data_IF_903239186726
#
_entry.id   IF_903239186726
#
_cell.length_a   1.000
_cell.length_b   1.000
_cell.length_c   1.000
_cell.angle_alpha   90.00
_cell.angle_beta   90.00
_cell.angle_gamma   90.00
#
_symmetry.space_group_name_H-M   'P 1'
#
loop_
_entity.id
_entity.type
_entity.pdbx_description
1 polymer ?
#
# COMPACT_ATOMS: atom_id res chain seq x y z
N UNK A 1 54.32 -32.23 -49.95
CA UNK A 1 54.82 -31.24 -48.28
C UNK A 1 53.48 -29.90 -49.29
N UNK A 2 53.26 -29.19 -48.44
CA UNK A 2 52.34 -27.90 -48.10
C UNK A 2 50.76 -27.86 -49.06
N UNK A 3 50.48 -27.56 -48.76
CA UNK A 3 49.64 -26.59 -47.73
C UNK A 3 48.33 -26.32 -47.73
N UNK A 4 47.40 -27.14 -46.94
CA UNK A 4 46.01 -26.94 -46.86
C UNK A 4 45.54 -25.40 -46.28
N UNK A 5 44.73 -24.68 -47.29
CA UNK A 5 44.25 -23.67 -46.67
C UNK A 5 43.40 -23.51 -45.31
N UNK A 6 43.75 -22.92 -44.82
CA UNK A 6 43.32 -22.36 -43.59
C UNK A 6 41.59 -22.07 -43.56
N UNK A 7 41.46 -22.77 -42.84
CA UNK A 7 39.41 -23.32 -42.73
C UNK A 7 39.57 -21.67 -41.96
N UNK A 8 40.17 -21.51 -40.88
CA UNK A 8 39.81 -20.80 -40.14
C UNK A 8 39.89 -19.19 -40.33
N UNK A 9 40.48 -18.62 -41.45
CA UNK A 9 40.36 -17.84 -42.48
C UNK A 9 39.40 -17.47 -43.11
N UNK A 10 38.81 -18.27 -43.49
CA UNK A 10 37.39 -18.56 -43.92
C UNK A 10 36.68 -17.92 -42.90
N UNK A 11 36.09 -19.06 -41.98
CA UNK A 11 35.17 -18.63 -41.28
C UNK A 11 35.42 -17.55 -40.31
N UNK A 12 36.71 -16.66 -39.91
CA UNK A 12 36.39 -15.34 -39.73
C UNK A 12 36.27 -14.29 -40.84
N UNK A 13 36.30 -14.69 -41.84
CA UNK A 13 35.64 -13.51 -43.07
C UNK A 13 34.31 -13.65 -43.08
N UNK A 14 33.75 -15.43 -43.01
CA UNK A 14 32.36 -14.85 -43.24
C UNK A 14 31.54 -14.54 -41.67
N UNK A 15 32.24 -14.53 -40.51
CA UNK A 15 31.74 -13.93 -39.20
C UNK A 15 31.43 -12.60 -39.62
N UNK A 16 32.99 -11.83 -40.02
CA UNK A 16 32.98 -10.69 -40.25
C UNK A 16 31.76 -9.88 -41.62
N UNK A 17 31.61 -10.84 -42.33
CA UNK A 17 30.57 -10.46 -43.48
C UNK A 17 29.13 -10.19 -43.44
N UNK A 18 28.91 -11.45 -41.84
CA UNK A 18 27.57 -11.77 -41.26
C UNK A 18 27.52 -10.36 -40.46
N UNK A 19 28.47 -10.07 -39.32
CA UNK A 19 28.13 -9.18 -38.48
C UNK A 19 27.82 -7.70 -39.57
N UNK A 20 28.70 -7.33 -40.47
CA UNK A 20 28.13 -6.30 -41.22
C UNK A 20 27.22 -6.35 -41.97
N UNK A 21 26.92 -7.59 -42.34
CA UNK A 21 25.19 -7.71 -43.01
C UNK A 21 24.30 -7.04 -42.20
N UNK A 22 24.21 -7.57 -40.83
CA UNK A 22 23.64 -7.35 -39.47
C UNK A 22 23.40 -5.90 -38.83
N UNK A 23 24.84 -5.24 -38.97
CA UNK A 23 24.79 -3.86 -38.43
C UNK A 23 24.62 -3.03 -39.51
N UNK A 24 24.05 -3.46 -40.83
CA UNK A 24 23.71 -2.31 -42.14
C UNK A 24 21.97 -2.77 -42.20
N UNK A 25 21.68 -3.64 -41.42
CA UNK A 25 20.07 -4.13 -41.46
C UNK A 25 19.51 -3.02 -40.45
N UNK A 26 20.16 -3.15 -39.12
CA UNK A 26 20.18 -2.72 -37.94
C UNK A 26 19.95 -1.18 -38.38
N UNK A 27 20.56 -0.63 -38.80
CA UNK A 27 20.88 0.81 -39.53
C UNK A 27 20.12 1.44 -40.30
N UNK A 28 19.86 0.54 -41.09
CA UNK A 28 18.63 0.96 -42.51
C UNK A 28 17.11 0.40 -41.67
N UNK A 29 17.08 -0.11 -40.75
CA UNK A 29 15.85 -0.35 -39.65
C UNK A 29 15.24 0.79 -38.97
N UNK A 30 16.73 0.92 -38.31
CA UNK A 30 16.82 2.11 -37.54
C UNK A 30 16.61 3.39 -38.33
N UNK A 31 16.85 4.17 -39.36
CA UNK A 31 16.68 4.72 -40.44
C UNK A 31 15.21 4.87 -40.64
N UNK A 32 14.91 3.90 -41.11
CA UNK A 32 13.31 3.54 -41.46
C UNK A 32 12.25 4.07 -40.55
N UNK A 33 12.84 3.28 -38.86
CA UNK A 33 12.20 3.69 -38.07
C UNK A 33 11.80 5.26 -37.22
N UNK A 34 13.06 6.06 -38.02
CA UNK A 34 13.34 7.18 -37.40
C UNK A 34 12.60 8.14 -38.55
N UNK A 35 12.54 7.76 -39.99
CA UNK A 35 12.13 8.81 -41.11
C UNK A 35 10.88 8.30 -40.94
N UNK A 36 10.37 7.17 -40.79
CA UNK A 36 8.59 7.04 -40.37
C UNK A 36 8.06 8.18 -39.30
N UNK A 37 8.80 8.10 -38.28
CA UNK A 37 8.41 8.74 -37.19
C UNK A 37 8.76 10.23 -37.69
N UNK A 38 9.11 10.81 -38.09
CA UNK A 38 9.49 12.08 -38.42
C UNK A 38 8.28 12.46 -39.44
N UNK A 39 8.10 11.53 -40.43
CA UNK A 39 7.06 11.75 -41.37
C UNK A 39 5.42 12.17 -40.55
N UNK A 40 5.15 10.99 -39.66
CA UNK A 40 4.03 10.94 -38.81
C UNK A 40 3.97 12.23 -38.22
N UNK A 41 4.79 13.24 -37.58
CA UNK A 41 4.98 14.51 -36.91
C UNK A 41 4.62 15.39 -37.93
N UNK A 42 5.88 15.50 -39.05
CA UNK A 42 5.61 16.80 -39.99
C UNK A 42 4.71 16.75 -40.98
N UNK A 43 3.44 15.82 -41.19
CA UNK A 43 2.40 15.87 -41.51
C UNK A 43 1.31 15.89 -40.31
N UNK A 44 1.46 15.80 -39.45
CA UNK A 44 0.49 16.11 -38.24
C UNK A 44 0.84 17.66 -37.81
N UNK A 45 1.78 18.27 -38.22
CA UNK A 45 2.21 19.63 -37.84
C UNK A 45 1.76 20.50 -38.72
N UNK A 46 1.81 20.65 -39.77
CA UNK A 46 1.57 21.09 -41.12
C UNK A 46 0.06 21.15 -41.27
N UNK A 47 -0.47 20.20 -40.65
CA UNK A 47 -2.30 20.05 -40.98
C UNK A 47 -3.21 20.68 -39.60
N UNK A 48 -2.30 21.11 -38.52
CA UNK A 48 -2.69 21.77 -37.07
C UNK A 48 -2.82 23.24 -37.26
N UNK A 49 -2.15 23.81 -38.01
CA UNK A 49 -1.93 25.52 -37.86
C UNK A 49 -3.05 26.13 -38.43
N UNK A 50 -3.77 25.47 -39.31
CA UNK A 50 -4.37 26.28 -40.41
C UNK A 50 -6.18 25.87 -40.07
N UNK A 51 -5.76 24.88 -38.83
CA UNK A 51 -7.24 24.41 -38.46
C UNK A 51 -7.83 25.30 -37.06
N UNK A 52 -6.95 25.76 -36.41
CA UNK A 52 -6.60 26.32 -35.16
C UNK A 52 -7.55 27.73 -35.29
N UNK A 53 -7.54 28.65 -36.34
CA UNK A 53 -8.85 29.92 -35.59
C UNK A 53 -9.96 29.27 -35.93
N UNK A 54 -10.42 28.19 -35.77
CA UNK A 54 -12.09 27.78 -35.62
C UNK A 54 -11.99 26.46 -35.18
N UNK A 55 -11.22 26.65 -34.11
CA UNK A 55 -11.42 25.30 -33.10
C UNK A 55 -12.35 25.23 -32.13
N UNK A 56 -13.70 25.24 -31.83
CA UNK A 56 -14.25 25.11 -31.08
C UNK A 56 -14.42 23.63 -30.49
N UNK A 57 -13.33 23.70 -29.16
CA UNK A 57 -13.22 22.15 -28.95
C UNK A 57 -14.18 22.00 -27.90
N UNK A 58 -14.32 20.71 -27.80
CA UNK A 58 -15.67 20.16 -27.05
C UNK A 58 -14.79 19.75 -25.37
N UNK A 59 -15.38 19.69 -23.89
CA UNK A 59 -14.56 19.15 -22.91
C UNK A 59 -13.38 17.80 -23.25
N UNK A 60 -14.28 16.78 -24.11
CA UNK A 60 -13.65 15.31 -24.23
C UNK A 60 -12.58 15.84 -25.09
N UNK A 61 -12.40 16.57 -25.97
CA UNK A 61 -11.39 16.74 -27.14
C UNK A 61 -10.59 17.69 -26.25
N UNK A 62 -10.71 18.45 -25.85
CA UNK A 62 -9.52 19.63 -24.65
C UNK A 62 -9.14 18.09 -23.80
N UNK A 63 -9.63 17.79 -23.50
CA UNK A 63 -9.25 16.26 -22.37
C UNK A 63 -8.39 15.78 -23.02
N UNK A 64 -8.67 15.18 -23.86
CA UNK A 64 -7.41 14.37 -24.75
C UNK A 64 -6.20 15.02 -25.50
N UNK A 65 -6.60 16.79 -26.04
CA UNK A 65 -5.29 18.04 -26.35
C UNK A 65 -4.49 17.74 -25.21
N UNK A 66 -5.01 18.60 -23.94
CA UNK A 66 -4.30 18.82 -22.80
C UNK A 66 -3.69 17.21 -22.13
N UNK A 67 -4.03 16.16 -22.02
CA UNK A 67 -3.88 15.26 -21.70
C UNK A 67 -4.32 14.78 -20.52
N UNK A 68 -5.50 15.26 -19.64
CA UNK A 68 -5.73 15.02 -18.89
C UNK A 68 -7.45 14.15 -18.49
N UNK A 69 -8.06 14.33 -17.42
CA UNK A 69 -9.32 13.50 -17.39
C UNK A 69 -10.35 14.56 -17.68
N UNK A 70 -11.68 14.51 -18.62
CA UNK A 70 -12.54 15.34 -18.64
C UNK A 70 -13.30 15.79 -17.46
N UNK A 71 -13.17 14.76 -16.13
CA UNK A 71 -13.47 15.26 -14.99
C UNK A 71 -12.37 16.34 -14.18
N UNK A 72 -11.36 16.18 -14.66
CA UNK A 72 -10.57 17.35 -13.84
C UNK A 72 -10.62 18.55 -14.45
N UNK A 73 -10.66 19.30 -15.85
CA UNK A 73 -11.09 19.93 -16.28
C UNK A 73 -12.85 20.18 -16.19
N UNK A 74 -13.41 19.49 -15.93
CA UNK A 74 -14.99 20.25 -15.15
C UNK A 74 -14.94 20.78 -13.77
N UNK A 75 -13.83 19.82 -13.18
CA UNK A 75 -13.14 20.50 -11.78
C UNK A 75 -13.05 21.89 -12.02
N UNK A 76 -12.44 21.93 -13.08
CA UNK A 76 -11.21 23.39 -13.31
C UNK A 76 -12.03 24.59 -14.01
N UNK A 77 -13.00 24.12 -14.78
CA UNK A 77 -14.20 24.92 -15.41
C UNK A 77 -15.24 25.57 -13.74
N UNK A 78 -15.65 24.74 -12.80
CA UNK A 78 -15.89 25.19 -11.86
C UNK A 78 -15.15 26.08 -10.64
N UNK A 79 -14.84 25.88 -10.55
CA UNK A 79 -13.27 26.54 -9.46
C UNK A 79 -12.96 27.50 -10.27
N UNK A 80 -12.26 27.95 -11.27
CA UNK A 80 -11.95 28.82 -11.83
C UNK A 80 -12.67 29.01 -12.84
N UNK A 81 -13.80 29.25 -12.82
CA UNK A 81 -14.89 29.91 -13.93
C UNK A 81 -14.76 31.12 -14.12
N UNK A 82 -14.25 32.39 -13.67
CA UNK A 82 -13.53 33.85 -14.24
C UNK A 82 -12.49 33.85 -14.84
N UNK A 83 -11.38 32.86 -14.81
CA UNK A 83 -10.23 32.69 -15.41
C UNK A 83 -10.07 31.83 -16.86
N UNK A 84 -10.97 30.56 -17.06
CA UNK A 84 -11.64 30.28 -18.02
C UNK A 84 -12.34 31.02 -19.31
N UNK A 85 -11.88 31.56 -20.24
CA UNK A 85 -12.83 32.17 -21.38
C UNK A 85 -13.30 30.43 -21.67
N UNK A 86 -14.97 30.78 -22.09
CA UNK A 86 -15.39 29.54 -22.73
C UNK A 86 -17.07 30.10 -23.46
N UNK A 87 -17.10 29.79 -24.70
CA UNK A 87 -18.17 30.36 -25.56
C UNK A 87 -19.26 28.75 -25.23
N UNK A 88 -20.72 29.19 -25.11
CA UNK A 88 -22.20 28.89 -25.04
C UNK A 88 -22.29 28.61 -26.39
N UNK A 89 -22.62 27.57 -26.79
CA UNK A 89 -23.18 27.14 -28.33
C UNK A 89 -24.75 27.13 -28.02
N UNK A 90 -25.00 27.51 -29.48
CA UNK A 90 -26.94 27.25 -29.03
C UNK A 90 -27.29 26.07 -28.61
N UNK A 91 -27.24 25.08 -28.61
CA UNK A 91 -27.18 23.33 -28.29
C UNK A 91 -26.77 23.56 -26.73
N UNK A 92 -26.66 24.59 -25.97
CA UNK A 92 -25.91 25.02 -24.72
C UNK A 92 -24.69 24.21 -23.84
N UNK A 93 -24.17 23.97 -24.84
CA UNK A 93 -22.68 23.38 -24.22
C UNK A 93 -21.58 24.06 -24.28
N UNK A 94 -20.48 23.88 -23.59
CA UNK A 94 -19.34 24.65 -23.59
C UNK A 94 -18.84 24.53 -24.63
N UNK A 95 -17.78 25.64 -25.50
CA UNK A 95 -16.81 25.02 -26.37
C UNK A 95 -15.49 26.27 -25.97
N UNK A 96 -14.20 25.22 -26.24
CA UNK A 96 -12.80 26.04 -25.39
C UNK A 96 -12.36 26.65 -26.97
N UNK A 97 -11.89 27.56 -27.45
CA UNK A 97 -11.38 28.45 -28.26
C UNK A 97 -9.83 28.23 -27.76
N UNK A 98 -8.75 28.89 -28.64
CA UNK A 98 -7.19 28.95 -28.38
C UNK A 98 -6.88 29.60 -26.72
N UNK A 99 -7.60 30.89 -26.89
CA UNK A 99 -7.27 31.31 -25.62
C UNK A 99 -7.75 30.41 -24.29
N UNK A 100 -8.76 29.75 -24.19
CA UNK A 100 -8.88 28.63 -23.01
C UNK A 100 -7.80 27.89 -23.33
N UNK A 101 -7.93 26.84 -24.19
CA UNK A 101 -6.43 25.87 -24.42
C UNK A 101 -5.63 26.42 -23.41
N UNK A 102 -5.01 27.56 -23.92
CA UNK A 102 -3.58 28.12 -23.19
C UNK A 102 -3.33 28.03 -22.46
N UNK A 103 -5.14 28.49 -21.90
CA UNK A 103 -5.77 29.01 -19.89
C UNK A 103 -5.40 27.67 -19.31
N UNK A 104 -5.97 26.68 -19.43
CA UNK A 104 -6.23 25.30 -19.29
C UNK A 104 -4.53 24.64 -19.01
N UNK A 105 -3.55 24.62 -20.42
CA UNK A 105 -2.25 24.46 -20.22
C UNK A 105 -1.56 25.07 -18.97
N UNK A 106 -1.94 26.17 -18.85
CA UNK A 106 -1.17 26.91 -17.67
C UNK A 106 -1.41 26.26 -16.54
N UNK A 107 -2.86 26.10 -16.22
CA UNK A 107 -3.16 25.34 -15.16
C UNK A 107 -2.89 24.47 -15.01
N UNK A 108 -2.37 23.44 -16.04
CA UNK A 108 -2.01 21.76 -15.83
C UNK A 108 -0.57 21.81 -15.45
N UNK A 109 0.00 23.01 -15.67
CA UNK A 109 1.52 23.56 -15.70
C UNK A 109 1.63 23.26 -13.98
N UNK A 110 0.87 24.77 -13.69
CA UNK A 110 1.14 24.82 -12.00
C UNK A 110 0.43 23.71 -10.99
N UNK A 111 -0.84 23.23 -11.71
CA UNK A 111 -0.91 22.09 -10.62
C UNK A 111 0.06 20.82 -11.20
N UNK A 112 0.11 20.67 -11.81
CA UNK A 112 1.01 19.29 -12.28
C UNK A 112 3.33 19.50 -11.82
N UNK A 113 3.31 20.52 -12.91
CA UNK A 113 4.65 20.69 -12.54
C UNK A 113 4.96 21.15 -11.28
N UNK A 114 4.63 22.32 -10.61
CA UNK A 114 4.73 23.11 -9.31
C UNK A 114 3.75 22.94 -7.89
N UNK A 115 3.09 21.08 -8.09
CA UNK A 115 2.03 21.43 -7.27
C UNK A 115 1.38 22.50 -6.87
N UNK A 116 0.34 23.29 -7.41
CA UNK A 116 -0.14 24.02 -6.65
C UNK A 116 -1.53 23.88 -6.51
N UNK A 117 -2.09 23.81 -5.31
CA UNK A 117 -3.38 24.04 -5.29
C UNK A 117 -4.16 24.48 -6.05
N UNK A 118 -5.40 23.98 -6.42
CA UNK A 118 -6.19 25.16 -7.05
C UNK A 118 -6.74 26.65 -6.48
N UNK A 119 -6.87 26.61 -5.58
CA UNK A 119 -7.17 28.15 -4.97
C UNK A 119 -5.86 29.33 -4.82
N UNK A 120 -4.98 27.92 -4.79
CA UNK A 120 -3.10 29.17 -5.27
C UNK A 120 -3.22 29.50 -6.66
N UNK A 121 -4.26 28.21 -7.48
CA UNK A 121 -3.73 28.59 -8.93
C UNK A 121 -5.03 30.01 -9.29
N UNK A 122 -6.12 29.77 -8.64
CA UNK A 122 -6.89 31.08 -8.40
C UNK A 122 -6.19 32.24 -8.05
N UNK A 123 -5.56 32.26 -6.91
CA UNK A 123 -4.99 33.69 -6.34
C UNK A 123 -3.37 33.69 -7.49
N UNK A 124 -3.00 33.28 -8.28
CA UNK A 124 -1.88 33.24 -8.91
C UNK A 124 -2.64 34.35 -10.31
N UNK A 125 -3.82 33.93 -10.41
CA UNK A 125 -4.39 34.33 -11.61
C UNK A 125 -4.77 35.64 -11.37
N UNK A 126 -5.80 35.99 -9.80
CA UNK A 126 -6.02 37.36 -9.80
C UNK A 126 -4.99 38.22 -8.97
N UNK A 127 -3.94 37.92 -8.95
CA UNK A 127 -2.84 39.15 -8.79
C UNK A 127 -1.71 38.84 -10.11
N UNK A 128 -2.33 38.33 -11.71
CA UNK A 128 -1.55 38.42 -12.48
C UNK A 128 -0.17 37.56 -12.41
N UNK A 129 0.32 36.77 -11.92
CA UNK A 129 1.05 35.95 -11.84
C UNK A 129 3.03 36.25 -11.15
N UNK A 130 2.41 37.18 -10.25
CA UNK A 130 3.42 37.93 -9.51
C UNK A 130 3.62 36.44 -8.38
N UNK A 131 4.45 36.05 -8.60
CA UNK A 131 4.83 34.89 -7.62
C UNK A 131 5.16 35.67 -6.13
N UNK A 132 4.08 36.23 -5.37
CA UNK A 132 4.18 35.89 -4.20
C UNK A 132 4.40 34.53 -3.62
N UNK A 133 5.68 33.94 -3.63
CA UNK A 133 6.63 33.51 -2.78
C UNK A 133 6.20 34.81 -1.62
N UNK A 134 5.43 34.54 -0.31
CA UNK A 134 5.40 35.31 1.17
C UNK A 134 6.99 35.22 1.33
N UNK A 135 7.99 36.08 0.67
CA UNK A 135 8.90 36.55 1.52
C UNK A 135 8.78 36.36 2.87
N UNK A 136 8.90 35.26 3.53
CA UNK A 136 8.75 34.71 5.26
C UNK A 136 9.50 36.46 5.58
N UNK A 137 8.80 37.32 6.31
CA UNK A 137 9.13 38.24 6.94
C UNK A 137 10.29 36.99 8.28
N UNK A 138 11.29 38.19 8.59
CA UNK A 138 12.37 36.82 9.04
C UNK A 138 11.97 36.30 10.45
N UNK A 139 11.22 37.72 11.39
CA UNK A 139 10.24 36.90 12.45
C UNK A 139 9.44 35.34 11.98
N UNK A 140 8.67 35.30 10.91
CA UNK A 140 7.65 34.38 10.15
C UNK A 140 8.27 33.49 10.51
N UNK A 141 9.96 33.31 9.81
CA UNK A 141 11.00 31.89 9.49
C UNK A 141 11.42 31.88 10.46
N UNK A 142 11.79 32.78 11.34
CA UNK A 142 12.50 32.12 12.88
C UNK A 142 11.53 31.35 13.72
N UNK A 143 9.80 32.03 13.94
CA UNK A 143 9.09 31.58 14.76
C UNK A 143 9.10 29.65 14.18
N UNK A 144 8.67 29.52 12.66
CA UNK A 144 8.20 28.38 12.40
C UNK A 144 9.46 27.55 12.23
N UNK A 145 10.64 28.15 12.09
CA UNK A 145 11.79 26.65 12.58
C UNK A 145 11.80 26.91 13.75
N UNK A 146 11.83 27.60 14.53
CA UNK A 146 11.59 27.00 15.97
C UNK A 146 10.58 26.07 16.70
N UNK A 147 9.24 26.42 16.19
CA UNK A 147 7.66 25.59 16.01
C UNK A 147 8.34 23.70 15.37
N UNK A 148 9.31 24.32 14.21
CA UNK A 148 9.84 22.83 14.12
C UNK A 148 10.64 21.72 14.69
N UNK A 149 11.29 22.67 15.65
CA UNK A 149 12.42 22.30 16.53
C UNK A 149 11.81 21.66 17.52
N UNK A 150 10.83 22.11 17.88
CA UNK A 150 9.99 21.76 19.11
C UNK A 150 9.12 20.52 18.74
N UNK A 151 8.44 20.74 17.83
CA UNK A 151 7.73 19.47 17.06
C UNK A 151 8.80 18.01 16.68
N UNK A 152 9.62 18.47 16.47
CA UNK A 152 10.61 17.07 16.69
C UNK A 152 11.17 17.03 17.98
N UNK A 153 11.58 18.00 18.57
CA UNK A 153 11.97 17.04 19.97
C UNK A 153 10.76 16.40 20.68
N UNK A 154 9.59 16.69 20.17
CA UNK A 154 8.17 16.26 21.20
C UNK A 154 7.96 14.83 20.31
N UNK A 155 8.60 14.51 19.07
CA UNK A 155 8.43 13.20 18.29
C UNK A 155 9.25 12.49 18.62
N UNK A 156 10.75 13.26 19.25
CA UNK A 156 11.61 11.79 19.77
C UNK A 156 11.46 11.88 20.92
N UNK A 157 10.78 12.77 21.69
CA UNK A 157 10.24 12.37 23.03
C UNK A 157 9.10 11.24 23.19
N UNK A 158 8.46 11.31 22.27
CA UNK A 158 7.30 10.14 22.30
C UNK A 158 7.47 8.83 21.11
N UNK A 159 8.46 9.36 20.79
CA UNK A 159 10.03 7.49 20.28
C UNK A 159 9.77 6.81 21.12
N UNK A 160 10.84 7.39 22.17
CA UNK A 160 11.26 7.14 23.54
C UNK A 160 10.29 6.43 24.56
N UNK A 161 9.04 7.31 24.49
CA UNK A 161 8.12 6.52 25.36
C UNK A 161 7.17 5.20 25.45
N UNK A 162 6.73 5.44 23.71
CA UNK A 162 6.56 4.29 22.81
C UNK A 162 7.72 2.91 22.80
N UNK A 163 8.71 3.43 22.77
CA UNK A 163 9.75 2.39 23.07
C UNK A 163 9.60 1.33 24.29
N UNK A 164 9.85 2.41 25.39
CA UNK A 164 9.71 2.08 27.28
C UNK A 164 8.19 1.67 27.05
N UNK A 165 7.41 1.61 26.30
CA UNK A 165 5.63 1.12 26.76
C UNK A 165 5.75 0.25 26.40
N UNK A 166 6.29 -0.40 24.87
CA UNK A 166 6.67 -1.72 24.49
C UNK A 166 7.21 -2.53 25.07
N UNK A 167 8.95 -2.18 25.72
CA UNK A 167 9.13 -3.16 26.76
C UNK A 167 8.43 -3.32 27.66
N UNK A 168 7.57 -2.75 28.42
CA UNK A 168 7.08 -3.12 29.41
C UNK A 168 6.41 -3.97 29.35
N UNK A 169 5.57 -3.44 28.23
CA UNK A 169 4.53 -5.06 27.54
C UNK A 169 4.63 -5.52 27.29
N UNK A 170 5.97 -6.13 26.62
CA UNK A 170 6.99 -7.39 26.33
C UNK A 170 6.99 -8.54 27.46
N UNK A 171 7.80 -7.47 28.70
CA UNK A 171 8.05 -7.88 29.75
C UNK A 171 6.88 -8.62 30.54
N UNK A 172 5.57 -7.61 30.34
CA UNK A 172 4.25 -8.28 31.22
C UNK A 172 3.88 -9.62 30.54
N UNK A 173 3.85 -9.52 29.18
CA UNK A 173 3.73 -10.78 28.49
C UNK A 173 4.65 -11.97 28.74
N UNK A 174 5.75 -12.03 28.64
CA UNK A 174 6.79 -12.86 29.37
C UNK A 174 6.23 -13.15 30.63
N UNK A 175 5.64 -12.54 31.83
CA UNK A 175 5.12 -13.00 33.15
C UNK A 175 4.31 -13.64 33.10
N UNK A 176 3.11 -13.31 32.32
CA UNK A 176 1.50 -13.49 31.82
C UNK A 176 1.66 -15.24 31.50
N UNK A 177 3.26 -15.34 30.37
CA UNK A 177 3.31 -16.72 29.91
C UNK A 177 3.71 -17.51 30.98
N UNK A 178 4.93 -17.48 31.64
CA UNK A 178 5.30 -17.76 32.41
C UNK A 178 4.74 -18.56 33.80
N UNK A 179 3.48 -17.68 34.06
CA UNK A 179 2.53 -17.83 35.19
C UNK A 179 1.47 -18.63 34.70
N UNK A 180 0.85 -18.77 33.64
CA UNK A 180 0.45 -19.59 32.46
C UNK A 180 0.67 -21.00 32.24
N UNK A 181 2.05 -21.18 32.33
CA UNK A 181 3.08 -22.28 32.01
C UNK A 181 2.93 -22.78 33.57
N UNK A 182 3.22 -22.04 34.21
CA UNK A 182 3.24 -22.77 36.08
C UNK A 182 1.84 -23.41 36.57
N UNK A 183 0.96 -22.67 36.09
CA UNK A 183 -0.71 -23.04 36.03
C UNK A 183 -1.01 -24.12 35.86
N UNK A 184 -0.84 -24.33 34.15
CA UNK A 184 -0.97 -25.33 33.48
C UNK A 184 -0.25 -26.67 34.20
N UNK A 185 1.33 -26.93 34.70
CA UNK A 185 1.91 -27.74 34.68
C UNK A 185 1.69 -28.23 36.55
N UNK A 186 0.93 -27.16 37.03
CA UNK A 186 0.13 -27.38 38.59
C UNK A 186 -0.45 -28.31 38.37
N UNK A 187 -1.75 -28.01 37.26
CA UNK A 187 -3.06 -28.35 36.99
C UNK A 187 -3.22 -29.85 36.35
N UNK A 188 -2.11 -30.15 35.80
CA UNK A 188 -1.75 -31.33 34.84
C UNK A 188 -1.32 -32.44 36.33
N UNK A 189 -0.49 -31.99 37.09
CA UNK A 189 -0.09 -32.77 37.88
C UNK A 189 -1.00 -32.81 39.16
N UNK A 190 -1.92 -32.08 39.34
CA UNK A 190 -2.97 -32.58 40.02
C UNK A 190 -3.93 -33.05 39.59
N UNK A 191 -4.51 -33.22 38.68
CA UNK A 191 -5.36 -33.62 37.45
C UNK A 191 -4.43 -35.91 37.49
N UNK A 192 -3.37 -35.64 36.92
CA UNK A 192 -2.51 -36.68 37.45
C UNK A 192 -2.76 -37.64 39.03
N UNK A 193 -2.58 -36.73 39.92
CA UNK A 193 -2.40 -37.14 41.30
C UNK A 193 -4.21 -37.88 41.59
N UNK A 194 -5.31 -37.31 40.96
CA UNK A 194 -6.50 -37.44 41.37
C UNK A 194 -6.74 -38.44 40.20
N UNK A 195 -6.20 -39.29 39.04
CA UNK A 195 -6.32 -40.29 38.40
C UNK A 195 -6.08 -41.25 38.81
N UNK A 196 -4.52 -40.77 39.55
CA UNK A 196 -4.38 -42.30 40.41
C UNK A 196 -4.72 -42.64 41.51
N UNK A 197 -5.29 -41.94 42.16
CA UNK A 197 -6.31 -42.02 43.15
C UNK A 197 -7.35 -42.60 42.83
N UNK A 198 -8.06 -42.26 41.95
CA UNK A 198 -9.51 -42.72 41.51
C UNK A 198 -9.35 -44.04 41.26
N UNK A 199 -8.15 -44.60 40.56
CA UNK A 199 -7.52 -46.07 40.07
C UNK A 199 -7.54 -46.74 41.49
N UNK A 200 -6.62 -46.66 42.18
CA UNK A 200 -6.55 -46.88 43.33
C UNK A 200 -7.50 -46.96 44.41
N UNK A 201 -8.75 -46.20 44.51
CA UNK A 201 -9.86 -46.14 45.16
C UNK A 201 -10.57 -47.28 44.73
N UNK A 202 -10.30 -47.52 43.20
CA UNK A 202 -11.16 -48.24 42.60
C UNK A 202 -10.95 -49.96 42.64
N UNK A 203 -9.29 -50.43 42.42
CA UNK A 203 -9.05 -51.31 42.99
C UNK A 203 -9.20 -51.78 44.36
N UNK A 204 -8.99 -50.61 45.04
CA UNK A 204 -9.45 -50.91 46.81
C UNK A 204 -10.72 -51.64 46.90
N UNK A 205 -11.79 -51.15 45.94
CA UNK A 205 -13.45 -51.20 46.13
C UNK A 205 -13.23 -52.83 45.60
N UNK A 206 -12.88 -52.68 44.91
CA UNK A 206 -12.99 -54.60 43.84
C UNK A 206 -12.18 -55.52 44.66
N UNK A 207 -11.24 -55.29 44.68
CA UNK A 207 -10.41 -56.36 46.38
C UNK A 207 -11.15 -56.61 47.79
N UNK A 208 -11.52 -55.23 47.88
CA UNK A 208 -12.82 -55.93 49.10
C UNK A 208 -13.89 -56.05 48.65
N UNK A 209 -14.41 -56.15 47.62
CA UNK A 209 -15.72 -56.76 47.31
C UNK A 209 -15.36 -58.61 47.07
N UNK A 210 -14.13 -58.55 46.40
CA UNK A 210 -13.60 -60.03 46.01
C UNK A 210 -13.19 -60.92 47.12
N UNK A 211 -12.45 -60.08 48.41
CA UNK A 211 -12.35 -61.10 49.59
C UNK A 211 -12.99 -60.76 50.21
N UNK A 212 -14.60 -60.33 50.46
CA UNK A 212 -15.61 -60.47 50.52
C UNK A 212 -16.54 -61.76 50.22
N UNK A 213 -16.25 -62.41 49.00
CA UNK A 213 -17.06 -63.26 48.30
C UNK A 213 -16.07 -64.96 48.47
N UNK A 214 -15.12 -64.66 49.38
CA UNK A 214 -13.97 -65.88 49.75
C UNK A 214 -14.32 -66.68 50.74
N UNK A 215 -14.86 -65.92 51.25
CA UNK A 215 -15.50 -66.78 52.71
C UNK A 215 -16.64 -67.52 52.84
N UNK A 216 -16.52 -69.01 52.35
CA UNK A 216 -17.88 -70.10 52.81
C UNK A 216 -17.36 -70.02 54.12
N UNK A 217 -18.31 -69.29 54.79
CA UNK A 217 -18.93 -70.38 56.23
C UNK A 217 -19.85 -69.38 56.82
N UNK A 218 -21.06 -69.25 57.52
CA UNK A 218 -21.66 -68.87 58.43
C UNK A 218 -22.29 -67.38 59.14
N UNK A 219 -23.04 -66.85 59.55
CA UNK A 219 -23.90 -66.29 60.23
C UNK A 219 -23.77 -64.66 59.38
N UNK A 220 -25.16 -64.35 59.11
CA UNK A 220 -26.06 -63.30 58.74
C UNK A 220 -25.53 -62.06 60.17
N UNK A 221 -24.51 -61.20 59.15
CA UNK A 221 -23.85 -59.46 59.68
C UNK A 221 -25.31 -58.67 60.07
N UNK A 222 -25.70 -58.37 60.93
CA UNK A 222 -26.71 -57.83 61.47
C UNK A 222 -25.80 -56.57 61.44
N UNK A 223 -26.79 -55.40 60.20
CA UNK A 223 -26.50 -54.45 59.44
C UNK A 223 -26.18 -53.01 60.90
N UNK A 224 -24.90 -52.47 60.51
CA UNK A 224 -24.50 -50.99 61.01
C UNK A 224 -25.64 -50.07 62.05
N UNK A 225 -26.98 -50.19 61.17
CA UNK A 225 -28.18 -49.46 61.05
C UNK A 225 -29.16 -50.63 62.35
N UNK A 226 -28.70 -51.66 62.80
CA UNK A 226 -29.90 -52.37 63.25
C UNK A 226 -29.63 -51.99 64.82
N UNK A 227 -28.71 -51.29 65.59
CA UNK A 227 -28.18 -50.45 66.68
C UNK A 227 -28.83 -48.93 66.90
N UNK A 228 -29.15 -48.69 65.47
CA UNK A 228 -29.84 -46.77 65.80
C UNK A 228 -31.54 -47.17 65.44
N UNK A 229 -32.13 -48.36 65.08
CA UNK A 229 -33.67 -48.31 64.48
C UNK A 229 -34.29 -49.39 65.68
N UNK A 230 -34.08 -50.08 67.04
CA UNK A 230 -34.42 -50.86 67.76
C UNK A 230 -34.54 -50.19 68.80
N UNK A 231 -34.97 -48.87 69.00
CA UNK A 231 -35.46 -48.00 70.67
C UNK A 231 -36.98 -47.81 69.84
N UNK A 232 -38.06 -47.72 70.59
CA UNK A 232 -39.41 -47.21 70.92
C UNK A 232 -40.38 -48.11 69.65
N UNK A 233 -41.10 -48.59 69.97
CA UNK A 233 -42.33 -49.15 70.58
C UNK A 233 -42.75 -50.19 72.05
#
# INVERSE_FOLDING_TARGET
METSPNLFAYLQKWHFLLLLCLVTYVETYLERVNGNMNETENQRSDKLDEDLEELRLTVKEVAKHINESPGVIRNWMRELKTHIPTIQGENGYHYFDRPALERLLLIRKLSRDQNYSIKQIEYHFASGGKDIKPEPTPEASEVILKDLKDIKEQLDLQREFNEVLVQQLKKQQMHMENQQKYITDSLNKRDEQLMLAFRESQQARQETAAASQETPDTKQKKGFFSRFFSIDT
#
